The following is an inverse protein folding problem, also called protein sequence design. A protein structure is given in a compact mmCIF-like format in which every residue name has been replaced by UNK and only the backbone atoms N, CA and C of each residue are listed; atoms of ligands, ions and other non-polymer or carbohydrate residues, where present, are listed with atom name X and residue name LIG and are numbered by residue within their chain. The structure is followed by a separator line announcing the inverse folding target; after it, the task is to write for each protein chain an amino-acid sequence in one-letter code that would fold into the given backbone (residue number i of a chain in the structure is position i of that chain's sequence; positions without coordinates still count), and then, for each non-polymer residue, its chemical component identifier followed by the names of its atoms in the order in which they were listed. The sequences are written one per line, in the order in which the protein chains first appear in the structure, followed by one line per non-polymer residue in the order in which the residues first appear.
data_IF_068571506714
#
_entry.id   IF_068571506714
#
_cell.length_a   1.000
_cell.length_b   1.000
_cell.length_c   1.000
_cell.angle_alpha   90.00
_cell.angle_beta   90.00
_cell.angle_gamma   90.00
#
_symmetry.space_group_name_H-M   'P 1'
#
loop_
_entity.id
_entity.type
_entity.pdbx_description
1 polymer ?
#
# COMPACT_ATOMS: atom_id res chain seq x y z
N UNK A 1 5.64 45.71 13.33
CA UNK A 1 5.47 44.70 12.20
C UNK A 1 5.17 43.15 12.73
N UNK A 2 3.88 42.84 12.35
CA UNK A 2 3.39 41.83 12.41
C UNK A 2 3.83 40.15 12.10
N UNK A 3 4.52 39.06 13.09
CA UNK A 3 4.66 38.26 12.15
C UNK A 3 3.57 37.23 12.24
N UNK A 4 2.44 37.35 11.27
CA UNK A 4 2.03 36.20 10.57
C UNK A 4 3.03 35.26 10.48
N UNK A 5 2.82 34.22 11.28
CA UNK A 5 3.43 33.05 10.78
C UNK A 5 2.82 31.91 9.61
N UNK A 6 3.62 31.68 8.52
CA UNK A 6 3.21 31.35 7.46
C UNK A 6 2.80 29.75 7.76
N UNK A 7 1.59 29.43 8.07
CA UNK A 7 1.55 27.95 8.54
C UNK A 7 2.05 27.06 7.27
N UNK A 8 2.78 25.92 7.59
CA UNK A 8 3.29 24.99 6.99
C UNK A 8 2.28 23.71 6.71
N UNK A 9 2.52 23.95 5.34
CA UNK A 9 1.71 22.87 4.28
C UNK A 9 1.97 21.53 4.24
N UNK A 10 1.07 20.71 4.46
CA UNK A 10 1.37 19.07 4.17
C UNK A 10 1.24 19.10 3.29
N UNK A 11 2.29 18.23 2.14
CA UNK A 11 2.64 18.35 1.01
C UNK A 11 2.48 16.07 0.93
N UNK A 12 2.63 15.71 1.89
CA UNK A 12 2.55 13.92 1.53
C UNK A 12 2.16 13.47 2.74
N UNK A 13 1.73 12.22 2.62
CA UNK A 13 0.73 11.46 3.14
C UNK A 13 0.88 10.17 3.16
N UNK A 14 1.12 9.26 4.45
CA UNK A 14 1.60 7.97 4.87
C UNK A 14 -0.01 7.33 5.79
N UNK A 15 -0.40 5.93 5.33
CA UNK A 15 -1.11 5.38 6.44
C UNK A 15 -0.89 3.97 6.21
N UNK A 16 -0.77 3.02 7.26
CA UNK A 16 -1.03 1.65 7.46
C UNK A 16 -1.45 1.35 8.55
N UNK A 17 -2.36 -0.15 8.39
CA UNK A 17 -2.32 -1.04 9.70
C UNK A 17 -1.94 -1.81 10.36
N UNK A 18 -1.72 -2.30 11.54
CA UNK A 18 -1.19 -3.45 11.97
C UNK A 18 -2.27 -4.85 12.19
N UNK A 19 -1.88 -5.84 11.85
CA UNK A 19 -2.76 -7.11 11.82
C UNK A 19 -2.04 -7.85 12.25
N UNK A 20 -1.98 -8.43 13.61
CA UNK A 20 -1.22 -9.61 14.13
C UNK A 20 -1.53 -10.65 13.61
N UNK A 21 -1.03 -11.87 13.52
CA UNK A 21 -1.37 -13.38 13.23
C UNK A 21 -0.79 -14.29 14.33
N UNK A 22 -1.73 -15.13 14.24
CA UNK A 22 -0.99 -16.24 15.54
C UNK A 22 -0.29 -16.73 14.72
N UNK A 23 1.16 -17.68 15.30
CA UNK A 23 1.80 -18.60 15.07
C UNK A 23 1.73 -19.57 15.14
N UNK A 24 1.01 -20.75 14.63
CA UNK A 24 0.59 -22.54 15.05
C UNK A 24 2.04 -22.99 15.16
N UNK A 25 2.03 -23.61 16.07
CA UNK A 25 3.38 -25.01 16.38
C UNK A 25 4.64 -24.31 16.68
N UNK A 26 4.88 -23.31 16.67
CA UNK A 26 6.49 -22.23 16.72
C UNK A 26 6.04 -22.07 18.40
N UNK A 27 7.59 -22.94 19.36
CA UNK A 27 7.89 -23.11 20.58
C UNK A 27 8.67 -21.38 21.32
N UNK A 28 8.67 -20.99 20.48
CA UNK A 28 9.64 -19.84 20.24
C UNK A 28 8.78 -18.55 20.29
N UNK A 29 8.14 -18.15 19.18
CA UNK A 29 6.99 -17.12 19.50
C UNK A 29 5.97 -17.31 18.65
N UNK A 30 4.89 -16.45 19.36
CA UNK A 30 3.56 -16.54 19.27
C UNK A 30 2.46 -15.85 18.19
N UNK A 31 3.04 -14.97 17.97
CA UNK A 31 2.14 -13.81 17.31
C UNK A 31 3.53 -13.05 16.30
N UNK A 32 3.17 -12.78 14.86
CA UNK A 32 3.44 -12.49 13.97
C UNK A 32 2.83 -10.94 14.12
N UNK A 33 3.76 -9.87 14.01
CA UNK A 33 3.37 -8.31 13.98
C UNK A 33 3.40 -7.75 12.51
N UNK A 34 2.61 -8.36 11.76
CA UNK A 34 2.18 -7.66 10.07
C UNK A 34 1.97 -5.77 9.95
N UNK A 35 2.54 -5.27 9.23
CA UNK A 35 1.66 -4.10 8.96
C UNK A 35 1.51 -4.04 7.67
N UNK A 36 0.12 -3.69 7.36
CA UNK A 36 -0.69 -3.34 6.10
C UNK A 36 0.01 -1.98 5.01
N UNK A 37 0.15 -1.67 4.36
CA UNK A 37 0.11 -0.13 3.33
C UNK A 37 -1.23 -0.29 3.38
N UNK A 38 -1.81 0.79 3.57
CA UNK A 38 -2.82 1.45 3.02
C UNK A 38 -2.77 2.48 2.10
N UNK A 39 -3.47 3.79 2.46
CA UNK A 39 -3.35 4.79 1.21
C UNK A 39 -2.20 5.96 1.84
N UNK A 40 -1.15 6.38 0.41
CA UNK A 40 -0.41 7.17 0.42
C UNK A 40 -0.50 8.27 -0.67
N UNK A 41 0.09 9.36 -0.38
CA UNK A 41 -0.26 10.52 -1.25
C UNK A 41 1.11 10.97 -1.15
N UNK A 42 1.52 10.92 -2.00
CA UNK A 42 3.21 11.18 -2.40
C UNK A 42 3.29 12.41 -3.19
N UNK A 43 3.55 14.16 -3.37
CA UNK A 43 3.60 15.17 -3.61
C UNK A 43 4.74 15.90 -3.93
N UNK A 44 5.74 15.93 -2.61
CA UNK A 44 6.77 16.41 -2.94
C UNK A 44 7.82 15.53 -2.58
N UNK A 45 7.59 14.10 -2.13
CA UNK A 45 8.82 13.59 -1.85
C UNK A 45 8.49 12.49 -2.90
N UNK A 46 9.92 11.81 -3.60
CA UNK A 46 9.72 10.90 -4.20
C UNK A 46 9.22 9.30 -3.48
N UNK A 47 8.11 8.74 -4.13
CA UNK A 47 7.36 8.04 -3.99
C UNK A 47 8.10 6.48 -2.63
N UNK A 48 8.93 6.54 -3.86
CA UNK A 48 10.43 5.61 -3.14
C UNK A 48 10.86 5.85 -1.67
N UNK A 49 11.27 7.10 -2.02
CA UNK A 49 11.71 7.75 -0.46
C UNK A 49 11.15 7.61 0.34
N UNK A 50 9.57 8.07 0.44
CA UNK A 50 8.42 8.38 1.39
C UNK A 50 8.60 6.21 1.88
N UNK A 51 8.30 5.91 1.28
CA UNK A 51 7.96 4.66 1.52
C UNK A 51 9.32 3.18 1.90
N UNK A 52 10.58 3.63 1.64
CA UNK A 52 11.58 3.44 2.58
C UNK A 52 11.25 3.99 4.06
N UNK A 53 11.28 5.12 3.88
CA UNK A 53 10.81 5.86 5.63
C UNK A 53 9.84 5.30 6.57
N UNK A 54 8.64 4.53 5.35
CA UNK A 54 7.80 4.07 6.33
C UNK A 54 8.20 2.57 6.55
N UNK A 55 9.16 2.26 6.12
CA UNK A 55 9.56 0.74 6.47
C UNK A 55 10.51 0.68 7.55
N UNK A 56 10.85 2.43 7.82
CA UNK A 56 12.32 2.15 8.73
C UNK A 56 11.27 2.27 10.01
N UNK A 57 10.50 3.30 10.17
CA UNK A 57 8.86 3.75 10.78
C UNK A 57 8.30 2.54 10.96
N UNK A 58 8.09 1.62 10.33
CA UNK A 58 7.52 0.09 10.93
C UNK A 58 7.86 -0.45 11.66
N UNK A 59 9.60 -0.18 11.40
CA UNK A 59 10.32 -1.48 12.23
C UNK A 59 10.60 -1.22 13.63
N UNK A 60 10.79 0.06 13.40
CA UNK A 60 10.78 1.00 14.75
C UNK A 60 9.64 0.59 16.00
N UNK A 61 8.58 0.48 15.11
CA UNK A 61 7.14 0.12 15.80
C UNK A 61 7.05 -1.47 16.77
N UNK A 62 7.93 -2.22 15.99
CA UNK A 62 8.35 -3.69 16.22
C UNK A 62 7.62 -4.77 15.30
N UNK A 63 7.46 -4.07 14.23
CA UNK A 63 6.40 -5.03 13.09
C UNK A 63 7.56 -5.90 12.06
N UNK A 64 7.44 -7.15 12.16
CA UNK A 64 7.97 -8.02 11.51
C UNK A 64 8.27 -7.96 10.15
N UNK A 65 7.15 -7.69 9.81
CA UNK A 65 6.57 -7.78 8.22
C UNK A 65 6.04 -6.45 7.85
N UNK A 66 6.17 -5.90 6.74
CA UNK A 66 5.47 -5.15 6.06
C UNK A 66 5.11 -5.50 4.60
N UNK A 67 3.31 -5.52 4.34
CA UNK A 67 2.97 -5.98 3.33
C UNK A 67 2.33 -4.82 2.52
N UNK A 68 2.20 -4.77 1.24
CA UNK A 68 1.54 -4.00 0.35
C UNK A 68 1.21 -4.56 -1.13
N UNK A 69 -0.06 -4.49 -1.46
CA UNK A 69 -0.30 -4.93 -3.03
C UNK A 69 0.05 -4.02 -3.64
N UNK A 70 -0.19 -4.62 -5.14
CA UNK A 70 0.76 -4.21 -6.65
C UNK A 70 -0.20 -3.01 -6.98
N UNK A 71 -1.14 -2.40 -6.44
CA UNK A 71 -2.05 -1.49 -6.64
C UNK A 71 -1.84 0.19 -6.83
N UNK A 72 -2.63 0.54 -7.39
CA UNK A 72 -1.96 2.20 -7.62
C UNK A 72 -0.53 1.77 -8.31
N UNK A 73 0.40 3.19 -7.97
CA UNK A 73 1.69 3.15 -8.45
C UNK A 73 2.94 2.81 -7.66
N UNK A 74 2.18 1.88 -7.05
CA UNK A 74 3.62 1.10 -5.59
C UNK A 74 4.30 0.09 -6.48
N UNK A 75 3.98 -0.46 -7.77
CA UNK A 75 4.70 -1.25 -8.75
C UNK A 75 6.36 -0.47 -8.73
N UNK A 76 5.86 0.56 -8.69
CA UNK A 76 7.07 1.80 -8.90
C UNK A 76 8.32 2.14 -7.81
N UNK A 77 8.18 0.95 -7.17
CA UNK A 77 9.09 1.38 -5.85
C UNK A 77 8.88 -0.23 -4.90
N UNK A 78 8.05 -1.35 -5.23
CA UNK A 78 8.22 -2.44 -4.43
C UNK A 78 9.27 -3.13 -4.65
N UNK A 79 10.17 -3.47 -5.98
CA UNK A 79 11.21 -4.26 -6.25
C UNK A 79 12.43 -3.57 -5.73
N UNK A 80 12.79 -2.30 -5.49
CA UNK A 80 13.78 -1.47 -5.37
C UNK A 80 13.93 -1.46 -3.99
N UNK A 81 12.42 -1.06 -2.96
CA UNK A 81 12.54 -1.48 -1.64
C UNK A 81 12.55 -2.94 -1.19
N UNK A 82 13.05 -3.95 -2.35
CA UNK A 82 12.97 -5.53 -1.41
C UNK A 82 11.22 -6.48 -1.26
N UNK A 83 10.45 -5.53 -1.75
CA UNK A 83 9.26 -6.28 -1.78
C UNK A 83 9.34 -7.86 -2.03
N UNK A 84 9.12 -8.40 -1.52
CA UNK A 84 9.08 -10.25 -2.29
C UNK A 84 7.76 -10.46 -2.34
N UNK A 85 6.98 -10.79 -3.22
CA UNK A 85 6.20 -11.73 -4.55
C UNK A 85 5.60 -12.56 -3.34
N UNK A 86 4.39 -12.17 -3.05
CA UNK A 86 3.60 -13.65 -2.04
C UNK A 86 2.94 -14.16 -2.70
N UNK A 87 2.44 -15.61 -2.14
CA UNK A 87 1.90 -16.31 -2.76
C UNK A 87 0.02 -15.90 -3.24
N UNK A 88 -0.67 -15.19 -1.96
CA UNK A 88 -1.50 -14.55 -1.95
C UNK A 88 -2.61 -13.79 -2.94
N UNK A 89 -3.72 -13.52 -3.23
CA UNK A 89 -4.52 -12.96 -4.82
C UNK A 89 -5.52 -12.11 -4.08
N UNK A 90 -5.28 -10.57 -4.01
CA UNK A 90 -6.55 -10.11 -3.45
C UNK A 90 -7.31 -9.74 -5.11
N UNK A 91 -9.14 -10.28 -4.75
CA UNK A 91 -9.81 -10.36 -6.54
C UNK A 91 -10.57 -8.79 -5.44
N UNK A 92 -10.80 -8.14 -6.61
CA UNK A 92 -11.63 -7.21 -6.45
C UNK A 92 -13.36 -7.34 -7.34
N UNK A 93 -14.47 -7.51 -6.38
CA UNK A 93 -15.81 -7.41 -7.12
C UNK A 93 -16.54 -6.43 -7.02
N UNK A 94 -17.23 -5.78 -7.54
CA UNK A 94 -18.61 -5.20 -7.78
C UNK A 94 -19.65 -5.85 -7.84
N UNK A 95 -20.65 -6.06 -6.63
CA UNK A 95 -21.98 -6.56 -6.46
C UNK A 95 -22.95 -5.70 -7.69
N UNK A 96 -23.67 -6.02 -8.39
CA UNK A 96 -24.65 -5.44 -9.48
C UNK A 96 -24.09 -4.54 -10.26
N UNK A 97 -22.97 -4.86 -11.04
CA UNK A 97 -22.51 -3.88 -11.71
C UNK A 97 -21.22 -4.52 -12.80
N UNK A 98 -21.67 -4.28 -13.77
CA UNK A 98 -20.80 -5.15 -14.99
C UNK A 98 -19.35 -3.89 -15.02
N UNK A 99 -18.67 -4.77 -14.96
CA UNK A 99 -17.45 -4.08 -15.65
C UNK A 99 -16.20 -4.23 -16.85
N UNK A 100 -16.27 -3.29 -17.72
CA UNK A 100 -15.75 -3.80 -18.88
C UNK A 100 -14.07 -4.74 -18.61
N UNK A 101 -14.24 -6.16 -18.79
CA UNK A 101 -12.72 -7.06 -18.51
C UNK A 101 -12.03 -6.08 -19.15
N UNK A 102 -10.59 -6.25 -19.50
CA UNK A 102 -9.74 -6.13 -20.04
C UNK A 102 -9.58 -6.59 -21.45
N UNK A 103 -10.07 -7.30 -21.80
CA UNK A 103 -9.87 -8.05 -22.89
C UNK A 103 -11.30 -7.75 -24.15
N UNK A 104 -11.80 -6.74 -23.64
CA UNK A 104 -13.67 -6.48 -24.44
C UNK A 104 -12.68 -5.56 -25.50
N UNK A 105 -12.53 -6.07 -27.02
CA UNK A 105 -11.79 -5.03 -27.83
C UNK A 105 -12.99 -4.46 -28.87
N UNK A 106 -14.36 -4.49 -28.31
CA UNK A 106 -15.34 -3.45 -28.63
C UNK A 106 -15.75 -2.21 -27.94
N UNK A 107 -14.72 -2.12 -26.47
CA UNK A 107 -14.56 -1.13 -26.01
C UNK A 107 -13.49 0.04 -26.08
N UNK A 108 -13.56 1.34 -26.92
CA UNK A 108 -12.40 1.90 -27.24
C UNK A 108 -11.69 2.13 -26.04
N UNK A 109 -11.63 1.52 -24.53
CA UNK A 109 -11.55 2.01 -23.56
C UNK A 109 -9.96 0.82 -22.96
N UNK A 110 -8.96 1.12 -22.33
CA UNK A 110 -7.89 0.60 -21.84
C UNK A 110 -8.29 -0.35 -20.41
N UNK A 111 -7.82 -1.61 -20.76
CA UNK A 111 -8.15 -2.57 -19.64
C UNK A 111 -7.93 -2.08 -18.03
N UNK A 112 -8.81 -2.39 -17.48
CA UNK A 112 -8.24 -2.37 -15.98
C UNK A 112 -7.32 -3.12 -15.71
N UNK A 113 -6.18 -2.94 -14.35
CA UNK A 113 -5.59 -3.05 -14.23
C UNK A 113 -5.32 -2.39 -12.54
N UNK A 114 -3.80 -3.62 -12.23
CA UNK A 114 -4.11 -3.36 -10.83
C UNK A 114 -3.84 -1.57 -10.33
N UNK A 115 -3.06 -1.08 -11.58
CA UNK A 115 -3.12 0.50 -11.25
C UNK A 115 -4.26 1.51 -10.90
N UNK A 116 -4.98 1.10 -12.05
CA UNK A 116 -6.61 1.63 -11.45
C UNK A 116 -7.47 0.99 -10.27
N UNK A 117 -7.10 0.54 -9.65
CA UNK A 117 -7.60 0.02 -8.26
C UNK A 117 -7.17 0.96 -7.20
N UNK A 118 -8.20 1.68 -6.96
CA UNK A 118 -8.02 3.28 -5.83
C UNK A 118 -8.58 2.65 -4.47
N UNK A 119 -8.51 1.45 -3.72
CA UNK A 119 -9.49 0.62 -3.03
C UNK A 119 -8.73 -0.04 -2.01
N UNK A 120 -7.99 -0.19 -1.05
CA UNK A 120 -7.42 -1.20 -0.06
C UNK A 120 -8.64 -1.47 0.83
N UNK A 121 -8.69 -2.77 0.53
CA UNK A 121 -9.80 -3.21 1.98
C UNK A 121 -8.71 -3.67 2.88
N UNK A 122 -9.53 -4.47 4.03
CA UNK A 122 -9.71 -4.78 5.01
C UNK A 122 -9.71 -6.01 5.49
#
# INVERSE_FOLDING_TARGET
MNHMGTGSIITDLVSYYTLPSTIIGNPTYQELKAAFMYYTVATQTPLQQLMRDVLILSKSKGHDVFNALDIFENDSFLKELKFGIGDGRLRYYLYNWRVVPSADARANEPPLTPKNVGLVLL
#
